data_IF_645484704513
#
_entry.id   IF_645484704513
#
_cell.length_a   1.000
_cell.length_b   1.000
_cell.length_c   1.000
_cell.angle_alpha   90.00
_cell.angle_beta   90.00
_cell.angle_gamma   90.00
#
_symmetry.space_group_name_H-M   'P 1'
#
loop_
_entity.id
_entity.type
_entity.pdbx_description
1 polymer ?
#
# COMPACT_ATOMS: atom_id res chain seq x y z
N UNK A 1 5.84 -24.47 -20.63
CA UNK A 1 6.00 -23.74 -19.88
C UNK A 1 5.86 -22.13 -20.46
N UNK A 2 4.51 -21.38 -20.87
CA UNK A 2 4.20 -20.32 -21.38
C UNK A 2 5.13 -19.53 -20.70
N UNK A 3 6.36 -18.51 -21.05
CA UNK A 3 6.84 -17.15 -20.39
C UNK A 3 5.81 -16.51 -20.43
N UNK A 4 4.94 -16.19 -19.41
CA UNK A 4 4.02 -15.00 -19.42
C UNK A 4 4.65 -13.77 -18.96
N UNK A 5 4.73 -12.96 -20.53
CA UNK A 5 5.63 -12.06 -20.24
C UNK A 5 5.43 -11.06 -19.06
N UNK A 6 6.16 -10.20 -18.57
CA UNK A 6 6.46 -9.57 -17.00
C UNK A 6 6.01 -7.77 -17.57
N UNK A 7 4.62 -7.62 -17.80
CA UNK A 7 4.32 -6.22 -17.84
C UNK A 7 4.82 -5.34 -16.65
N UNK A 8 4.86 -4.22 -17.70
CA UNK A 8 5.55 -3.17 -17.05
C UNK A 8 4.80 -2.17 -17.15
N UNK A 9 4.33 -1.49 -16.30
CA UNK A 9 4.05 0.07 -16.35
C UNK A 9 4.54 1.02 -16.45
N UNK A 10 3.88 1.54 -17.49
CA UNK A 10 4.43 3.18 -18.22
C UNK A 10 3.77 4.73 -17.66
N UNK A 11 2.92 4.12 -16.14
CA UNK A 11 2.17 5.21 -15.95
C UNK A 11 3.55 6.07 -14.81
N UNK A 12 3.76 7.31 -15.26
CA UNK A 12 5.04 8.16 -14.56
C UNK A 12 4.30 9.37 -13.62
N UNK A 13 2.88 9.12 -13.08
CA UNK A 13 2.68 10.29 -12.33
C UNK A 13 1.26 8.97 -11.01
N UNK A 14 1.61 9.42 -9.91
CA UNK A 14 0.85 8.83 -8.82
C UNK A 14 -1.13 8.40 -8.98
N UNK A 15 -1.46 8.79 -10.54
CA UNK A 15 -2.47 8.49 -10.70
C UNK A 15 -2.56 8.64 -12.68
N UNK A 16 -2.98 7.77 -13.17
CA UNK A 16 -2.92 7.34 -14.58
C UNK A 16 -3.98 8.38 -15.21
N UNK A 17 -3.67 9.13 -15.83
CA UNK A 17 -4.43 10.36 -16.62
C UNK A 17 -6.22 9.91 -17.01
N UNK A 18 -6.24 8.30 -17.29
CA UNK A 18 -7.78 7.92 -17.58
C UNK A 18 -8.16 7.63 -16.26
N UNK A 19 -7.82 7.48 -15.04
CA UNK A 19 -8.67 7.70 -14.21
C UNK A 19 -9.04 8.75 -13.41
N UNK A 20 -7.96 10.19 -13.60
CA UNK A 20 -8.44 11.65 -13.59
C UNK A 20 -9.34 12.14 -14.30
N UNK A 21 -9.31 11.72 -15.31
CA UNK A 21 -10.46 12.24 -16.35
C UNK A 21 -11.93 11.29 -15.72
N UNK A 22 -11.85 9.97 -15.36
CA UNK A 22 -12.75 9.74 -15.26
C UNK A 22 -13.24 10.19 -13.52
N UNK A 23 -12.49 10.12 -12.79
CA UNK A 23 -12.75 10.83 -11.74
C UNK A 23 -13.68 12.20 -11.75
N UNK A 24 -12.55 12.88 -12.56
CA UNK A 24 -13.34 14.28 -12.43
C UNK A 24 -14.72 14.61 -13.36
N UNK A 25 -15.25 13.28 -14.28
CA UNK A 25 -16.56 13.77 -14.88
C UNK A 25 -17.25 12.66 -14.14
N UNK A 26 -17.19 12.06 -13.51
CA UNK A 26 -18.06 11.15 -12.40
C UNK A 26 -18.57 11.81 -10.90
N UNK A 27 -17.71 12.95 -10.58
CA UNK A 27 -17.60 13.38 -9.53
C UNK A 27 -16.93 12.93 -8.26
N UNK A 28 -16.39 12.04 -8.52
CA UNK A 28 -15.56 11.15 -7.58
C UNK A 28 -14.15 11.16 -6.84
N UNK A 29 -14.38 12.61 -7.12
CA UNK A 29 -12.90 12.91 -6.06
C UNK A 29 -12.90 12.76 -4.68
N UNK A 30 -11.69 12.71 -4.07
CA UNK A 30 -11.35 12.40 -2.66
C UNK A 30 -11.26 13.91 -1.93
N UNK A 31 -12.38 14.61 -1.29
CA UNK A 31 -11.11 15.21 -0.27
C UNK A 31 -10.06 15.87 -0.19
N UNK A 32 -9.05 14.83 -0.09
CA UNK A 32 -7.67 14.88 -0.26
C UNK A 32 -7.10 15.40 -1.59
N UNK A 33 -7.73 15.58 -2.78
CA UNK A 33 -7.31 15.30 -4.36
C UNK A 33 -8.08 16.36 -4.54
N UNK A 34 -8.70 17.54 -3.45
CA UNK A 34 -9.29 19.05 -3.86
C UNK A 34 -8.31 20.13 -3.75
N UNK A 35 -8.64 21.11 -3.27
CA UNK A 35 -8.22 22.34 -2.59
C UNK A 35 -9.64 22.27 -1.79
N UNK A 36 -9.22 22.67 -1.08
CA UNK A 36 -10.46 23.40 0.31
C UNK A 36 -11.61 24.14 -0.10
N UNK A 37 -11.32 24.88 -0.82
CA UNK A 37 -12.49 26.13 -1.66
C UNK A 37 -13.33 25.65 -2.48
N UNK A 38 -12.67 24.16 -3.42
CA UNK A 38 -13.32 24.26 -4.13
C UNK A 38 -14.11 22.63 -4.28
N UNK A 39 -14.17 21.98 -2.49
CA UNK A 39 -14.76 21.52 -2.43
C UNK A 39 -16.42 21.87 -2.30
N UNK A 40 -16.95 22.74 -2.11
CA UNK A 40 -18.15 23.28 -2.06
C UNK A 40 -18.78 23.32 -3.57
N UNK A 41 -17.99 23.55 -4.62
CA UNK A 41 -18.37 23.90 -5.99
C UNK A 41 -19.40 22.85 -6.45
N UNK A 42 -20.33 23.05 -7.19
CA UNK A 42 -21.37 22.32 -8.11
C UNK A 42 -20.28 21.43 -9.19
N UNK A 43 -19.25 21.76 -9.28
CA UNK A 43 -18.14 20.70 -10.03
C UNK A 43 -16.41 20.86 -9.51
N UNK A 44 -16.21 20.47 -8.34
CA UNK A 44 -14.85 20.81 -7.92
C UNK A 44 -14.05 19.86 -8.61
N UNK A 45 -12.76 20.65 -8.93
CA UNK A 45 -11.96 20.26 -9.60
C UNK A 45 -10.88 20.01 -8.74
N UNK A 46 -9.97 18.84 -9.30
CA UNK A 46 -8.57 17.93 -8.88
C UNK A 46 -7.95 19.12 -8.83
N UNK A 47 -6.71 18.53 -8.15
CA UNK A 47 -5.42 19.32 -8.33
C UNK A 47 -4.58 18.00 -9.09
N UNK A 48 -4.08 18.01 -9.79
CA UNK A 48 -2.97 16.69 -10.31
C UNK A 48 -2.50 16.78 -9.43
N UNK A 49 -1.34 17.27 -8.43
CA UNK A 49 -0.03 16.72 -7.46
C UNK A 49 -1.16 16.03 -6.65
N UNK A 50 -2.52 16.52 -6.40
CA UNK A 50 -2.64 15.39 -4.95
C UNK A 50 -3.08 14.13 -5.83
N UNK A 51 -3.61 13.96 -7.12
CA UNK A 51 -4.29 12.42 -7.67
C UNK A 51 -3.19 11.68 -6.99
N UNK A 52 -4.18 10.19 -6.75
CA UNK A 52 -3.57 9.10 -6.39
C UNK A 52 -4.65 7.77 -6.66
N UNK A 53 -3.73 6.92 -7.22
CA UNK A 53 -4.84 5.77 -8.11
C UNK A 53 -5.67 5.41 -7.06
N UNK A 54 -6.50 4.82 -7.30
CA UNK A 54 -7.19 4.21 -6.57
C UNK A 54 -7.17 2.99 -6.03
N UNK A 55 -7.59 1.99 -5.36
CA UNK A 55 -7.30 0.63 -5.16
C UNK A 55 -8.91 0.31 -6.38
N UNK A 56 -8.71 -0.91 -7.39
CA UNK A 56 -9.86 -1.48 -7.98
C UNK A 56 -9.81 -2.90 -7.74
N UNK A 57 -11.36 -3.48 -7.39
CA UNK A 57 -11.24 -4.93 -7.37
C UNK A 57 -11.02 -5.42 -8.68
N UNK A 58 -10.35 -6.91 -8.86
CA UNK A 58 -10.39 -7.58 -9.99
C UNK A 58 -11.55 -7.81 -10.66
N UNK A 59 -11.88 -7.54 -11.79
CA UNK A 59 -13.18 -8.35 -12.17
C UNK A 59 -12.96 -9.57 -13.17
N UNK A 60 -13.78 -10.17 -12.80
CA UNK A 60 -13.70 -11.73 -13.37
C UNK A 60 -13.37 -11.54 -14.80
N UNK A 61 -12.87 -11.75 -15.48
CA UNK A 61 -12.79 -11.67 -17.16
C UNK A 61 -11.92 -10.33 -17.48
N UNK A 62 -11.52 -9.61 -16.59
CA UNK A 62 -10.68 -8.38 -16.94
C UNK A 62 -9.94 -8.55 -18.11
N UNK A 63 -9.47 -7.94 -19.26
CA UNK A 63 -8.58 -7.93 -20.34
C UNK A 63 -7.07 -7.65 -19.54
N UNK A 64 -5.92 -8.31 -20.15
CA UNK A 64 -4.41 -7.91 -19.77
C UNK A 64 -4.22 -6.49 -19.35
N UNK A 65 -3.63 -6.41 -18.19
CA UNK A 65 -3.99 -4.99 -17.81
C UNK A 65 -3.24 -3.80 -18.86
N UNK A 66 -3.68 -2.45 -19.02
CA UNK A 66 -3.16 -1.56 -19.38
C UNK A 66 -1.71 -1.13 -18.59
N UNK A 67 -0.34 -1.33 -19.14
CA UNK A 67 0.74 -0.80 -18.92
C UNK A 67 0.74 0.70 -18.72
N UNK A 68 -0.35 1.55 -19.46
CA UNK A 68 -0.31 3.22 -18.84
C UNK A 68 -1.65 3.36 -17.93
N UNK A 69 -2.06 2.13 -17.26
CA UNK A 69 -2.64 2.34 -16.46
C UNK A 69 -1.75 1.82 -14.87
N UNK A 70 -0.42 1.39 -15.23
CA UNK A 70 0.13 0.69 -13.78
C UNK A 70 1.43 1.51 -13.63
N UNK A 71 1.64 2.08 -12.31
CA UNK A 71 3.03 2.92 -12.10
C UNK A 71 4.05 2.06 -12.04
N UNK A 72 5.23 3.03 -12.45
CA UNK A 72 6.14 2.33 -12.52
C UNK A 72 6.71 2.48 -11.39
N UNK A 73 7.66 1.57 -10.98
CA UNK A 73 8.16 1.61 -9.34
C UNK A 73 8.90 2.54 -8.92
N UNK A 74 9.89 3.49 -9.66
CA UNK A 74 10.25 4.62 -9.01
C UNK A 74 8.64 5.65 -8.29
N UNK A 75 7.86 5.75 -9.16
CA UNK A 75 6.27 6.35 -8.91
C UNK A 75 5.36 5.56 -7.97
N UNK A 76 5.74 4.21 -7.47
CA UNK A 76 5.15 3.54 -6.35
C UNK A 76 6.10 3.95 -5.19
N UNK A 77 6.94 4.38 -5.40
CA UNK A 77 7.94 4.70 -4.23
C UNK A 77 7.73 6.19 -3.87
N UNK A 78 7.36 6.99 -4.91
CA UNK A 78 6.85 8.89 -4.95
C UNK A 78 5.66 8.79 -4.75
N UNK A 79 4.87 8.17 -4.72
CA UNK A 79 3.11 7.33 -4.43
C UNK A 79 3.12 7.58 -2.49
N UNK A 80 4.06 6.60 -2.07
CA UNK A 80 4.60 5.89 -0.43
C UNK A 80 4.69 7.82 0.63
N UNK A 81 5.86 8.07 -0.60
CA UNK A 81 5.99 8.85 0.21
C UNK A 81 5.70 9.97 0.52
N UNK A 82 4.68 10.72 -0.78
CA UNK A 82 3.73 11.62 -1.06
C UNK A 82 2.42 11.11 0.32
N UNK A 83 2.05 10.08 0.53
CA UNK A 83 1.20 9.56 1.10
C UNK A 83 1.61 9.60 2.57
N UNK A 84 2.66 9.61 3.07
CA UNK A 84 3.06 9.67 4.44
C UNK A 84 3.36 11.01 4.36
N UNK A 85 4.37 12.06 3.86
CA UNK A 85 4.60 13.61 4.04
C UNK A 85 3.40 14.00 3.63
N UNK A 86 2.39 13.66 2.68
CA UNK A 86 1.26 14.92 2.64
C UNK A 86 -0.15 14.28 3.20
N UNK A 87 -0.19 13.25 3.45
CA UNK A 87 -1.69 13.25 4.37
C UNK A 87 -1.27 12.33 5.52
N UNK A 88 -0.39 11.40 5.93
CA UNK A 88 -0.30 11.01 7.48
C UNK A 88 0.22 12.03 8.21
N UNK A 89 1.08 13.02 7.33
CA UNK A 89 1.57 13.78 8.13
C UNK A 89 0.54 15.25 8.90
N UNK A 90 -0.55 14.84 8.37
CA UNK A 90 -1.41 16.02 8.74
C UNK A 90 -2.59 16.17 9.92
N UNK A 91 -1.83 17.09 10.75
CA UNK A 91 -2.40 16.67 12.28
C UNK A 91 -4.00 16.96 12.67
N UNK A 92 -4.55 17.90 11.67
CA UNK A 92 -5.63 18.80 12.05
C UNK A 92 -6.84 17.36 11.23
N UNK A 93 -6.20 16.16 10.58
CA UNK A 93 -8.07 15.20 10.43
C UNK A 93 -7.84 14.12 11.01
N UNK A 94 -9.16 14.17 11.49
CA UNK A 94 -8.95 12.63 11.97
C UNK A 94 -8.45 11.57 11.56
N UNK A 95 -7.92 10.44 11.93
CA UNK A 95 -7.55 9.35 11.75
C UNK A 95 -7.89 8.19 10.86
N UNK A 96 -9.46 8.24 11.18
CA UNK A 96 -9.80 7.53 10.67
C UNK A 96 -10.01 8.17 8.88
N UNK A 97 -10.24 9.54 9.07
CA UNK A 97 -10.23 9.75 6.58
C UNK A 97 -8.61 9.04 6.45
N UNK A 98 -7.68 9.60 7.62
CA UNK A 98 -6.54 9.45 6.91
C UNK A 98 -6.16 7.69 6.63
N UNK A 99 -6.52 6.75 7.54
CA UNK A 99 -6.59 5.69 7.28
C UNK A 99 -7.45 4.92 6.37
N UNK A 100 -8.88 5.49 6.04
CA UNK A 100 -9.52 5.34 4.99
C UNK A 100 -8.67 5.64 3.54
N UNK A 101 -8.61 6.68 3.29
CA UNK A 101 -8.06 7.00 2.12
C UNK A 101 -6.20 6.45 1.69
N UNK A 102 -5.58 6.51 2.74
CA UNK A 102 -4.15 6.05 2.75
C UNK A 102 -3.82 4.35 2.30
N UNK A 103 -5.01 3.78 3.60
CA UNK A 103 -5.19 2.20 3.21
C UNK A 103 -6.00 1.63 1.40
N UNK A 104 -6.71 2.88 1.17
CA UNK A 104 -6.75 2.47 -0.60
C UNK A 104 -5.96 2.68 -1.11
N UNK A 105 -5.21 3.97 -1.08
CA UNK A 105 -3.78 4.00 -1.99
C UNK A 105 -2.89 3.09 -1.88
N UNK A 106 -2.90 2.41 -0.60
CA UNK A 106 -1.65 1.26 -0.29
C UNK A 106 -2.46 0.12 -1.14
N UNK A 107 -3.42 -0.25 -1.34
CA UNK A 107 -3.88 -1.24 -1.91
C UNK A 107 -3.62 -1.26 -3.26
N UNK A 108 -3.84 0.15 -4.04
CA UNK A 108 -3.56 0.40 -4.89
C UNK A 108 -2.11 0.37 -5.45
N UNK A 109 -1.31 0.64 -4.76
CA UNK A 109 0.31 0.32 -4.71
C UNK A 109 0.26 -1.61 -4.55
N UNK A 110 -0.19 -1.84 -3.94
CA UNK A 110 0.22 -3.51 -4.02
C UNK A 110 -0.34 -4.27 -5.18
N UNK A 111 -1.23 -3.64 -5.60
CA UNK A 111 -2.54 -4.00 -7.13
C UNK A 111 -0.87 -4.07 -8.17
N UNK A 112 -0.17 -2.92 -7.92
CA UNK A 112 0.55 -2.75 -8.97
C UNK A 112 1.47 -3.34 -8.88
N UNK A 113 2.23 -3.73 -7.61
CA UNK A 113 2.95 -4.49 -7.40
C UNK A 113 3.07 -5.89 -7.72
N UNK A 114 1.65 -6.23 -7.98
CA UNK A 114 1.28 -7.86 -8.17
C UNK A 114 1.35 -8.24 -9.35
N UNK A 115 0.35 -6.97 -10.37
CA UNK A 115 0.30 -6.92 -11.56
C UNK A 115 1.75 -7.22 -12.78
N UNK A 116 2.47 -5.99 -11.88
CA UNK A 116 4.05 -5.98 -12.97
C UNK A 116 4.84 -7.18 -12.07
N UNK A 117 4.59 -7.96 -11.09
CA UNK A 117 5.19 -8.66 -10.73
C UNK A 117 6.61 -8.33 -9.93
N UNK A 118 6.38 -7.36 -9.61
CA UNK A 118 7.85 -6.48 -8.72
C UNK A 118 8.49 -7.55 -7.54
N UNK A 119 9.77 -7.91 -7.82
CA UNK A 119 10.40 -8.85 -6.80
C UNK A 119 11.89 -7.80 -6.18
N UNK A 120 12.96 -8.49 -5.45
CA UNK A 120 13.95 -8.13 -5.34
C UNK A 120 13.59 -6.23 -4.20
N UNK A 121 14.93 -5.79 -4.17
CA UNK A 121 14.76 -4.78 -3.09
C UNK A 121 13.95 -3.54 -3.25
N UNK A 122 13.24 -3.50 -4.38
CA UNK A 122 12.34 -2.98 -4.83
C UNK A 122 11.10 -3.37 -4.07
N UNK A 123 10.66 -4.40 -4.07
CA UNK A 123 9.40 -5.33 -3.49
C UNK A 123 9.55 -5.19 -1.84
N UNK A 124 10.75 -5.29 -1.31
CA UNK A 124 11.26 -4.94 0.10
C UNK A 124 11.07 -3.75 1.07
N UNK A 125 11.72 -2.76 0.06
CA UNK A 125 11.52 -1.35 0.69
C UNK A 125 10.04 -0.77 0.30
N UNK A 126 9.65 -1.06 -0.40
CA UNK A 126 7.89 -0.76 -0.73
C UNK A 126 7.16 -1.68 0.46
N UNK A 127 7.01 -2.87 0.77
CA UNK A 127 6.71 -3.17 1.55
C UNK A 127 7.25 -3.20 2.98
N UNK A 128 8.11 -2.87 3.41
CA UNK A 128 8.71 -2.22 4.53
C UNK A 128 7.29 -0.84 5.50
N UNK A 129 7.70 0.16 3.71
CA UNK A 129 7.10 1.33 4.43
C UNK A 129 5.16 0.70 4.54
N UNK A 130 4.80 -0.04 3.77
CA UNK A 130 3.33 -0.47 3.73
C UNK A 130 3.19 -0.85 4.85
N UNK A 131 3.50 -2.09 5.74
CA UNK A 131 3.58 -3.19 6.66
C UNK A 131 3.75 -1.78 7.63
N UNK A 132 4.61 -1.18 8.17
CA UNK A 132 4.99 0.02 9.13
C UNK A 132 3.66 0.96 9.18
N UNK A 133 2.62 1.43 8.19
CA UNK A 133 1.52 2.07 8.20
C UNK A 133 0.63 1.16 8.57
N UNK A 134 0.50 -0.44 8.34
CA UNK A 134 -0.69 -0.63 8.77
C UNK A 134 -0.65 -1.42 10.13
N UNK A 135 0.70 -1.68 10.88
CA UNK A 135 1.01 -1.74 11.98
C UNK A 135 0.51 -0.18 12.77
N UNK A 136 1.10 0.61 12.50
CA UNK A 136 0.93 1.76 13.17
C UNK A 136 -0.56 2.16 13.03
N UNK A 137 -1.36 2.18 12.14
CA UNK A 137 -2.96 2.03 12.55
C UNK A 137 -3.06 1.64 13.32
N UNK A 138 -2.84 -0.07 13.61
CA UNK A 138 -3.65 -0.63 14.68
C UNK A 138 -3.31 -0.03 15.99
N UNK A 139 -2.36 0.29 16.06
CA UNK A 139 -1.69 1.11 17.27
C UNK A 139 -2.81 2.58 17.40
N UNK A 140 -2.48 3.16 16.38
CA UNK A 140 -3.39 4.43 16.37
C UNK A 140 -5.01 4.25 16.40
N UNK A 141 -5.82 3.19 16.18
CA UNK A 141 -7.24 3.38 16.20
C UNK A 141 -7.81 2.12 16.82
N UNK A 142 -7.08 1.45 17.87
CA UNK A 142 -7.24 0.16 18.25
C UNK A 142 -8.35 -0.93 17.74
N UNK A 143 -8.43 -1.78 19.01
CA UNK A 143 -9.45 -2.91 18.44
C UNK A 143 -10.77 -2.44 18.15
N UNK A 144 -11.46 -1.15 17.97
CA UNK A 144 -12.79 -0.91 17.72
C UNK A 144 -13.03 -0.69 16.59
N UNK A 145 -14.33 -1.87 15.71
CA UNK A 145 -14.95 -1.82 14.65
C UNK A 145 -15.26 0.19 14.46
N UNK A 146 -14.47 0.86 13.56
CA UNK A 146 -16.03 2.04 13.02
C UNK A 146 -15.89 2.07 11.47
N UNK A 147 -16.52 2.78 11.20
CA UNK A 147 -17.62 3.10 10.14
C UNK A 147 -16.34 2.96 8.75
N UNK A 148 -14.71 3.24 8.91
CA UNK A 148 -13.76 3.41 8.11
C UNK A 148 -12.47 2.51 8.47
N UNK A 149 -13.12 1.91 9.94
CA UNK A 149 -11.63 1.38 10.63
C UNK A 149 -13.02 -0.19 10.36
N UNK A 150 -12.03 -1.55 10.08
CA UNK A 150 -12.02 -2.76 10.74
C UNK A 150 -10.99 -3.40 11.07
N UNK A 151 -10.55 -3.54 12.12
CA UNK A 151 -8.77 -4.19 12.88
C UNK A 151 -8.84 -5.52 12.05
N UNK A 152 -10.30 -6.59 11.55
CA UNK A 152 -9.96 -7.67 10.81
C UNK A 152 -9.31 -7.32 9.65
N UNK A 153 -10.07 -6.45 8.67
CA UNK A 153 -9.10 -6.44 7.62
C UNK A 153 -8.04 -5.46 7.31
N UNK A 154 -7.57 -5.02 8.57
CA UNK A 154 -6.12 -4.04 8.45
C UNK A 154 -5.39 -5.24 8.48
N UNK A 155 -5.57 -6.20 9.87
CA UNK A 155 -5.07 -7.08 10.17
C UNK A 155 -4.44 -8.38 9.50
N UNK A 156 -5.76 -8.35 8.58
CA UNK A 156 -5.51 -9.91 7.42
C UNK A 156 -4.46 -9.05 6.11
N UNK A 157 -4.62 -7.86 5.91
CA UNK A 157 -3.40 -7.13 4.73
C UNK A 157 -2.19 -6.68 5.82
N UNK A 158 -2.35 -6.63 6.92
CA UNK A 158 -0.66 -6.65 7.11
C UNK A 158 -0.30 -7.73 7.38
N UNK A 159 -0.76 -9.18 7.81
CA UNK A 159 -0.42 -10.64 8.00
C UNK A 159 0.03 -10.85 6.10
N UNK A 160 -0.75 -10.72 5.45
CA UNK A 160 -0.39 -10.77 3.80
C UNK A 160 1.19 -10.03 3.73
N UNK A 161 1.08 -8.70 3.73
CA UNK A 161 2.31 -7.59 3.69
C UNK A 161 3.22 -8.30 4.17
N UNK A 162 3.41 -8.59 5.48
CA UNK A 162 4.65 -9.67 6.46
C UNK A 162 4.81 -10.31 5.97
N UNK A 163 4.11 -11.61 5.54
CA UNK A 163 4.80 -12.68 5.24
C UNK A 163 4.83 -12.91 3.89
N UNK A 164 4.76 -11.88 2.86
CA UNK A 164 5.66 -11.84 1.83
C UNK A 164 7.03 -10.95 2.03
N UNK A 165 6.87 -10.24 3.03
CA UNK A 165 8.28 -9.68 3.21
C UNK A 165 9.13 -10.14 3.69
N UNK A 166 8.75 -11.22 4.63
CA UNK A 166 9.98 -11.99 5.38
C UNK A 166 10.74 -12.86 4.07
N UNK A 167 9.27 -13.87 3.04
CA UNK A 167 9.90 -14.30 2.19
C UNK A 167 10.84 -13.71 1.08
N UNK A 168 10.29 -12.59 1.00
CA UNK A 168 11.88 -11.73 0.39
C UNK A 168 12.77 -11.57 0.89
N UNK A 169 13.25 -11.53 2.57
CA UNK A 169 14.08 -11.64 3.10
C UNK A 169 15.10 -12.63 2.79
N UNK A 170 14.44 -13.91 2.64
CA UNK A 170 14.93 -15.08 2.62
C UNK A 170 15.29 -15.33 1.14
N UNK A 171 14.85 -14.96 0.24
CA UNK A 171 15.24 -15.22 -1.42
C UNK A 171 16.27 -13.90 -2.11
N UNK A 172 15.66 -13.11 -1.07
CA UNK A 172 17.13 -11.78 -1.80
C UNK A 172 18.40 -11.78 -1.01
N UNK A 173 19.36 -12.16 -1.41
CA UNK A 173 20.28 -12.28 -1.05
C UNK A 173 21.50 -11.09 -0.59
N UNK A 174 21.85 -10.92 0.56
CA UNK A 174 21.98 -9.80 1.28
C UNK A 174 22.00 -9.25 2.64
N UNK A 175 22.52 -8.32 3.02
CA UNK A 175 22.14 -7.82 4.58
C UNK A 175 21.02 -6.95 4.24
N UNK A 176 19.91 -7.08 5.28
CA UNK A 176 18.64 -6.23 4.69
C UNK A 176 18.93 -5.55 6.18
N UNK A 177 18.95 -3.91 5.90
CA UNK A 177 19.26 -3.14 7.59
C UNK A 177 17.76 -3.55 8.25
N UNK A 178 16.54 -3.42 7.80
CA UNK A 178 15.35 -3.54 8.67
C UNK A 178 15.11 -5.14 8.72
N UNK A 179 15.42 -6.17 8.39
CA UNK A 179 15.06 -7.15 8.52
C UNK A 179 14.75 -7.87 10.34
N UNK A 180 15.24 -7.58 10.89
CA UNK A 180 15.53 -7.77 12.13
C UNK A 180 13.97 -6.74 12.71
N UNK A 181 13.82 -5.42 12.21
CA UNK A 181 12.39 -5.04 12.91
C UNK A 181 11.38 -5.85 12.48
N UNK A 182 11.42 -6.11 11.15
CA UNK A 182 10.17 -7.07 10.45
C UNK A 182 9.97 -8.04 11.11
N UNK A 183 11.15 -9.18 11.33
CA UNK A 183 10.48 -10.76 11.91
C UNK A 183 10.35 -9.87 13.24
N UNK A 184 10.78 -8.98 14.14
CA UNK A 184 10.29 -8.99 15.67
C UNK A 184 8.80 -8.38 15.58
N UNK A 185 8.39 -7.42 14.11
CA UNK A 185 7.02 -7.07 14.00
C UNK A 185 6.40 -7.91 13.96
N UNK A 186 6.40 -9.47 13.02
CA UNK A 186 5.98 -10.15 12.51
C UNK A 186 5.60 -11.36 14.20
N UNK A 187 6.94 -11.46 14.75
CA UNK A 187 6.58 -12.23 16.16
C UNK A 187 5.47 -11.59 17.05
N UNK A 188 5.41 -10.05 17.26
CA UNK A 188 5.09 -9.54 18.21
C UNK A 188 3.40 -9.71 17.69
N UNK A 189 3.26 -9.64 16.08
CA UNK A 189 1.70 -9.61 15.78
C UNK A 189 0.80 -10.98 15.97
N UNK A 190 2.02 -11.99 15.59
CA UNK A 190 1.19 -13.05 16.23
C UNK A 190 1.97 -13.67 17.30
N UNK A 191 1.37 -12.88 18.24
CA UNK A 191 1.60 -13.19 19.67
C UNK A 191 0.59 -14.58 20.17
N UNK A 192 1.17 -15.51 20.50
CA UNK A 192 0.36 -16.79 20.72
C UNK A 192 0.21 -17.74 19.69
N UNK A 193 0.75 -17.51 18.50
CA UNK A 193 0.88 -18.60 17.54
C UNK A 193 1.90 -19.01 17.42
N UNK A 194 1.94 -20.52 17.32
CA UNK A 194 2.97 -21.59 17.20
C UNK A 194 3.58 -20.97 16.41
N UNK A 195 3.43 -21.19 15.42
CA UNK A 195 3.95 -21.06 13.52
C UNK A 195 4.95 -19.99 13.49
N UNK A 196 4.42 -18.78 14.09
CA UNK A 196 5.61 -17.59 14.23
C UNK A 196 6.67 -17.61 15.03
N UNK A 197 6.08 -18.50 16.09
CA UNK A 197 7.80 -18.49 17.58
C UNK A 197 8.27 -19.78 16.57
N UNK A 198 8.17 -20.81 16.16
CA UNK A 198 8.86 -21.98 15.43
C UNK A 198 9.60 -21.20 14.12
N UNK A 199 8.97 -20.46 13.28
CA UNK A 199 10.21 -19.72 12.45
C UNK A 199 11.12 -18.62 12.99
N UNK A 200 10.78 -17.97 14.22
CA UNK A 200 11.58 -16.82 14.61
C UNK A 200 12.97 -17.46 15.49
N UNK A 201 12.67 -19.15 15.58
CA UNK A 201 13.47 -19.81 16.59
C UNK A 201 14.05 -20.58 15.51
N UNK A 202 13.82 -20.48 14.00
CA UNK A 202 14.21 -21.71 12.68
C UNK A 202 15.21 -20.47 12.44
N UNK A 203 15.31 -18.54 12.68
CA UNK A 203 16.23 -17.53 11.92
C UNK A 203 17.19 -18.01 12.39
N UNK A 204 18.37 -17.64 11.70
CA UNK A 204 20.06 -17.18 11.95
C UNK A 204 19.94 -16.72 13.36
N UNK A 205 21.01 -16.62 13.95
CA UNK A 205 21.34 -16.28 15.45
C UNK A 205 22.05 -14.85 15.64
N UNK A 206 22.19 -13.97 13.94
CA UNK A 206 22.49 -13.03 13.57
C UNK A 206 21.41 -12.21 13.51
N UNK A 207 20.19 -12.46 13.79
CA UNK A 207 18.54 -11.94 13.09
C UNK A 207 17.66 -12.48 14.27
N UNK A 208 18.06 -13.60 15.27
CA UNK A 208 17.30 -13.66 16.72
C UNK A 208 17.97 -13.10 17.43
#
# INVERSE_FOLDING_TARGET
MEIKAIIEGTCTTKCPQSEIDMRQREGLLHPFEMEEHNRRQKRPRCVLAKMVKEYKRPAAGQEEADPATLRTVPVLHETINYLYTCIVGQSNIAWSNIYDYVFDRLRAVRQDMVIQNIQGLEAISLLEKIVRFYIFMVYRMGTKITPTFDPTINNQHTQECLKRLLSLYDKVEGQHENQIEFECMYLMFNLGDAAALTHYLELPNKIR
#
